data_IF_829804276617
#
_entry.id   IF_829804276617
#
_cell.length_a   1.000
_cell.length_b   1.000
_cell.length_c   1.000
_cell.angle_alpha   90.00
_cell.angle_beta   90.00
_cell.angle_gamma   90.00
#
_symmetry.space_group_name_H-M   'P 1'
#
loop_
_entity.id
_entity.type
_entity.pdbx_description
1 polymer ?
#
# COMPACT_ATOMS: atom_id res chain seq x y z
N UNK A 1 1.48 -8.77 29.18
CA UNK A 1 0.85 -7.89 27.82
C UNK A 1 1.91 -8.30 26.46
N UNK A 2 1.29 -9.47 26.30
CA UNK A 2 1.84 -9.48 24.55
C UNK A 2 2.03 -8.85 23.93
N UNK A 3 3.06 -8.13 22.90
CA UNK A 3 3.35 -7.08 22.01
C UNK A 3 2.29 -7.06 21.10
N UNK A 4 2.06 -8.56 20.40
CA UNK A 4 1.16 -8.94 19.37
C UNK A 4 0.08 -7.50 19.75
N UNK A 5 -0.70 -8.32 20.88
CA UNK A 5 -2.09 -7.81 21.32
C UNK A 5 -2.03 -6.37 21.38
N UNK A 6 -1.27 -5.54 22.07
CA UNK A 6 -1.28 -3.99 21.71
C UNK A 6 -0.70 -3.46 20.61
N UNK A 7 -0.03 -3.82 19.76
CA UNK A 7 -0.05 -3.56 17.99
C UNK A 7 -1.57 -4.09 17.69
N UNK A 8 -1.78 -5.40 17.74
CA UNK A 8 -3.21 -5.71 17.25
C UNK A 8 -3.77 -4.58 17.77
N UNK A 9 -4.45 -3.81 18.72
CA UNK A 9 -5.32 -2.91 19.64
C UNK A 9 -4.71 -1.65 18.31
N UNK A 10 -3.80 -1.27 18.68
CA UNK A 10 -3.31 -0.31 17.50
C UNK A 10 -3.69 -0.35 16.07
N UNK A 11 -3.52 -1.71 15.85
CA UNK A 11 -4.04 -1.63 14.21
C UNK A 11 -5.61 -1.61 14.03
N UNK A 12 -6.17 -2.69 15.26
CA UNK A 12 -7.25 -2.56 14.66
C UNK A 12 -8.67 -2.35 15.42
N UNK A 13 -8.42 -1.27 16.42
CA UNK A 13 -9.16 -0.49 17.20
C UNK A 13 -10.61 -1.61 18.15
N UNK A 14 -11.26 -0.87 19.31
CA UNK A 14 -12.44 -1.42 19.62
C UNK A 14 -13.63 -1.24 18.98
N UNK A 15 -14.59 -1.82 17.96
CA UNK A 15 -15.43 -1.59 17.17
C UNK A 15 -16.91 -1.20 18.51
N UNK A 16 -16.93 -0.04 18.64
CA UNK A 16 -18.47 0.54 18.50
C UNK A 16 -18.75 1.77 18.00
N UNK A 17 -19.54 1.95 16.94
CA UNK A 17 -20.46 3.29 16.39
C UNK A 17 -22.09 2.28 16.02
N UNK A 18 -23.01 3.16 16.66
CA UNK A 18 -23.89 2.63 15.84
C UNK A 18 -24.49 3.50 14.55
N UNK A 19 -25.07 3.17 14.00
CA UNK A 19 -25.81 3.50 12.15
C UNK A 19 -27.10 3.91 12.75
N UNK A 20 -27.30 5.33 11.78
CA UNK A 20 -28.43 5.58 11.53
C UNK A 20 -28.48 5.58 9.75
N UNK A 21 -29.45 5.80 9.12
CA UNK A 21 -29.73 5.66 7.85
C UNK A 21 -30.86 6.88 7.65
N UNK A 22 -30.87 7.20 6.43
CA UNK A 22 -32.20 7.61 5.69
C UNK A 22 -31.47 7.81 4.48
N UNK A 23 -32.79 7.47 3.77
CA UNK A 23 -33.22 7.41 1.80
C UNK A 23 -33.21 8.16 0.78
N UNK A 24 -32.67 7.55 -0.28
CA UNK A 24 -33.43 7.69 -1.66
C UNK A 24 -34.48 8.66 -2.66
N UNK A 25 -34.72 8.53 -4.33
CA UNK A 25 -33.68 8.99 -4.79
C UNK A 25 -34.37 10.15 -5.57
N UNK A 26 -34.59 9.90 -6.79
CA UNK A 26 -33.80 9.35 -8.14
C UNK A 26 -33.79 10.31 -9.12
N UNK A 27 -33.11 10.58 -10.50
CA UNK A 27 -33.88 10.63 -12.05
C UNK A 27 -32.80 11.54 -12.84
N UNK A 28 -32.56 10.94 -14.12
CA UNK A 28 -32.79 11.11 -15.81
C UNK A 28 -30.91 11.95 -15.67
N UNK A 29 -30.73 11.43 -17.33
CA UNK A 29 -30.01 12.03 -18.47
C UNK A 29 -31.06 12.88 -19.27
N UNK A 30 -29.91 13.69 -20.41
CA UNK A 30 -29.03 13.32 -21.45
C UNK A 30 -28.03 14.38 -21.92
N UNK A 31 -27.62 13.59 -22.83
CA UNK A 31 -26.97 14.03 -24.18
C UNK A 31 -25.29 14.49 -24.60
N UNK A 32 -24.78 13.17 -25.04
CA UNK A 32 -23.68 13.68 -26.54
C UNK A 32 -22.64 14.82 -26.50
N UNK A 33 -21.60 14.66 -26.39
CA UNK A 33 -20.44 14.99 -27.74
C UNK A 33 -19.12 14.56 -27.78
N UNK A 34 -18.51 14.41 -28.66
CA UNK A 34 -17.51 13.49 -29.18
C UNK A 34 -16.04 14.05 -28.39
N UNK A 35 -15.17 13.08 -28.62
CA UNK A 35 -13.67 13.16 -28.52
C UNK A 35 -13.17 11.83 -28.75
N UNK A 36 -11.89 11.30 -29.91
CA UNK A 36 -11.14 10.14 -29.55
C UNK A 36 -10.84 9.40 -29.65
N UNK A 37 -10.11 8.83 -30.43
CA UNK A 37 -10.05 6.44 -29.76
C UNK A 37 -9.50 6.33 -28.50
N UNK A 38 -10.29 5.97 -27.25
CA UNK A 38 -10.20 5.82 -26.55
C UNK A 38 -9.35 4.47 -26.44
N UNK A 39 -7.83 4.46 -25.83
CA UNK A 39 -7.46 3.42 -25.75
C UNK A 39 -8.16 2.37 -24.75
N UNK A 40 -8.24 1.51 -24.99
CA UNK A 40 -8.81 0.71 -23.56
C UNK A 40 -8.25 -0.21 -22.86
N UNK A 41 -8.16 1.65 -21.79
CA UNK A 41 -8.04 1.50 -20.37
C UNK A 41 -8.31 -0.11 -19.60
N UNK A 42 -7.62 -0.99 -19.55
CA UNK A 42 -7.51 -1.69 -18.75
C UNK A 42 -8.11 -1.65 -17.00
N UNK A 43 -9.15 -2.44 -16.76
CA UNK A 43 -10.07 -1.85 -15.22
C UNK A 43 -8.60 -1.63 -14.45
N UNK A 44 -8.68 -0.86 -13.84
CA UNK A 44 -7.28 -0.50 -13.02
C UNK A 44 -7.30 -1.35 -12.45
N UNK A 45 -6.48 -1.94 -11.20
CA UNK A 45 -6.07 -2.37 -9.88
C UNK A 45 -6.25 -1.77 -9.31
N UNK A 46 -6.54 0.05 -9.06
CA UNK A 46 -6.69 0.41 -7.92
C UNK A 46 -8.41 0.60 -7.27
N UNK A 47 -8.68 0.29 -6.11
CA UNK A 47 -9.45 1.10 -5.44
C UNK A 47 -10.28 1.84 -5.57
N UNK A 48 -11.35 2.85 -4.75
CA UNK A 48 -11.35 3.78 -4.36
C UNK A 48 -10.54 4.49 -3.60
N UNK A 49 -10.25 3.77 -2.73
CA UNK A 49 -9.54 4.01 -1.44
C UNK A 49 -7.75 4.61 -1.93
N UNK A 50 -7.57 3.38 -2.23
CA UNK A 50 -5.92 3.85 -3.29
C UNK A 50 -5.98 4.79 -4.16
N UNK A 51 -7.20 5.15 -4.86
CA UNK A 51 -7.03 6.32 -6.17
C UNK A 51 -7.72 7.99 -5.07
N UNK A 52 -8.25 7.64 -4.08
CA UNK A 52 -8.48 8.57 -2.67
C UNK A 52 -6.91 9.07 -2.48
N UNK A 53 -6.53 8.42 -2.14
CA UNK A 53 -5.06 8.66 -1.36
C UNK A 53 -4.12 9.52 -2.19
N UNK A 54 -3.89 9.06 -3.61
CA UNK A 54 -3.22 9.76 -4.92
C UNK A 54 -3.26 10.99 -4.98
N UNK A 55 -5.03 11.07 -5.28
CA UNK A 55 -5.63 12.09 -5.60
C UNK A 55 -5.41 13.36 -4.59
N UNK A 56 -5.71 12.77 -3.67
CA UNK A 56 -5.93 13.89 -2.61
C UNK A 56 -4.63 14.77 -2.07
N UNK A 57 -3.45 13.96 -2.44
CA UNK A 57 -2.24 14.25 -2.26
C UNK A 57 -1.16 14.21 -3.04
N UNK A 58 0.00 15.42 -3.44
CA UNK A 58 1.07 15.00 -4.72
C UNK A 58 1.76 14.61 -4.36
N UNK A 59 1.35 12.97 -4.61
CA UNK A 59 2.31 11.64 -4.36
C UNK A 59 3.51 11.69 -5.57
N UNK A 60 4.86 12.13 -5.05
CA UNK A 60 6.09 12.14 -6.12
C UNK A 60 6.48 10.68 -6.16
N UNK A 61 6.93 10.45 -4.72
CA UNK A 61 7.52 9.05 -4.13
C UNK A 61 6.63 7.93 -3.93
N UNK A 62 6.59 6.52 -4.25
CA UNK A 62 5.64 5.92 -3.63
C UNK A 62 6.82 4.68 -3.10
N UNK A 63 6.25 4.28 -2.10
CA UNK A 63 6.98 2.94 -2.06
C UNK A 63 6.29 1.81 -1.38
N UNK A 64 5.75 0.72 -2.23
CA UNK A 64 5.29 -0.38 -2.08
C UNK A 64 5.87 -1.44 -1.91
N UNK A 65 4.89 -2.29 -0.86
CA UNK A 65 5.82 -3.56 0.19
C UNK A 65 4.78 -4.53 -0.39
N UNK A 66 5.39 -5.51 -0.75
CA UNK A 66 4.52 -6.69 -1.57
C UNK A 66 3.63 -6.38 -2.97
N UNK A 67 4.18 -6.62 -4.06
CA UNK A 67 3.68 -6.22 -5.01
C UNK A 67 2.94 -7.17 -5.85
N UNK A 68 2.30 -8.25 -4.90
CA UNK A 68 1.46 -8.76 -5.66
C UNK A 68 1.87 -9.25 -7.11
N UNK A 69 0.99 -9.06 -8.01
CA UNK A 69 0.80 -9.47 -9.47
C UNK A 69 2.20 -8.69 -10.21
N UNK A 70 2.07 -7.27 -9.79
CA UNK A 70 3.35 -6.21 -10.75
C UNK A 70 2.26 -5.18 -10.67
N UNK A 71 0.76 -5.36 -11.23
CA UNK A 71 -0.01 -4.73 -12.02
C UNK A 71 -0.73 -3.71 -11.21
N UNK A 72 -0.71 -3.49 -10.18
CA UNK A 72 -1.19 -2.22 -9.56
C UNK A 72 0.22 -1.40 -9.23
N UNK A 73 1.49 -1.82 -9.31
CA UNK A 73 2.70 -0.60 -9.24
C UNK A 73 2.70 -0.02 -10.65
N UNK A 74 1.83 -0.34 -11.58
CA UNK A 74 1.80 0.24 -13.01
C UNK A 74 0.98 1.51 -12.81
N UNK A 75 -0.55 0.80 -12.44
CA UNK A 75 -1.35 1.49 -12.24
C UNK A 75 -1.60 2.81 -10.95
N UNK A 76 -0.75 2.53 -10.33
CA UNK A 76 0.15 3.60 -9.50
C UNK A 76 0.53 4.26 -10.00
N UNK A 77 1.83 4.56 -10.12
CA UNK A 77 2.85 5.32 -11.21
C UNK A 77 2.06 6.21 -12.23
N UNK A 78 1.24 5.12 -13.12
CA UNK A 78 0.41 5.96 -14.04
C UNK A 78 -0.87 7.34 -13.55
N UNK A 79 -1.54 6.85 -12.16
CA UNK A 79 -2.06 7.81 -11.47
C UNK A 79 -1.94 8.83 -11.14
N UNK A 80 -0.61 8.59 -10.67
CA UNK A 80 0.53 9.72 -9.62
C UNK A 80 0.82 10.45 -10.91
N UNK A 81 0.71 10.24 -11.58
CA UNK A 81 1.55 11.05 -13.05
C UNK A 81 0.77 11.93 -13.52
N UNK A 82 -0.52 11.15 -13.93
CA UNK A 82 -1.22 12.03 -14.74
C UNK A 82 -1.77 13.20 -13.61
N UNK A 83 -2.36 12.87 -12.21
CA UNK A 83 -2.62 13.65 -11.25
C UNK A 83 -1.70 14.77 -10.45
N UNK A 84 -0.33 14.77 -10.90
CA UNK A 84 0.25 15.68 -10.93
C UNK A 84 0.84 16.67 -12.27
N UNK A 85 0.15 15.77 -13.44
CA UNK A 85 0.77 16.36 -14.37
C UNK A 85 2.44 16.08 -14.67
N UNK A 86 2.83 15.40 -14.12
CA UNK A 86 4.29 15.23 -14.17
C UNK A 86 4.69 13.68 -14.18
N UNK A 87 5.67 13.86 -15.09
CA UNK A 87 6.74 12.04 -15.36
C UNK A 87 7.66 11.76 -14.49
N UNK A 88 8.48 12.82 -13.32
CA UNK A 88 8.73 12.90 -12.16
C UNK A 88 8.62 11.94 -11.35
N UNK A 89 7.80 10.78 -11.48
CA UNK A 89 6.84 10.06 -9.99
C UNK A 89 8.66 9.15 -9.85
N UNK A 90 8.70 8.56 -8.85
CA UNK A 90 10.17 8.03 -8.09
C UNK A 90 9.14 6.84 -7.56
N UNK A 91 9.14 5.64 -8.03
CA UNK A 91 8.39 4.84 -7.40
C UNK A 91 9.47 3.27 -6.64
N UNK A 92 9.48 2.90 -5.76
CA UNK A 92 10.38 1.81 -4.81
C UNK A 92 9.32 0.73 -4.48
N UNK A 93 9.81 -0.57 -5.10
CA UNK A 93 8.86 -1.64 -4.70
C UNK A 93 9.92 -2.58 -4.19
N UNK A 94 9.61 -3.23 -3.24
CA UNK A 94 10.15 -4.11 -1.91
C UNK A 94 9.20 -5.72 -1.88
N UNK A 95 10.20 -6.58 -2.58
CA UNK A 95 9.55 -7.88 -3.04
C UNK A 95 10.32 -9.29 -2.91
N UNK A 96 9.95 -10.13 -2.60
CA UNK A 96 11.23 -11.64 -2.71
C UNK A 96 11.00 -11.45 -4.16
N UNK A 97 10.61 -11.30 -4.80
CA UNK A 97 10.21 -11.39 -6.47
C UNK A 97 10.81 -12.95 -6.56
N UNK A 98 11.97 -13.37 -7.49
CA UNK A 98 12.83 -14.59 -7.70
C UNK A 98 12.83 -15.27 -6.70
N UNK A 99 12.90 -15.15 -5.56
CA UNK A 99 13.30 -15.62 -3.89
C UNK A 99 11.56 -15.90 -3.09
N UNK A 100 10.24 -15.88 -4.29
CA UNK A 100 9.04 -15.88 -3.40
C UNK A 100 9.01 -17.72 -3.50
N UNK A 101 8.51 -17.80 -2.04
CA UNK A 101 7.91 -19.64 -2.05
C UNK A 101 6.82 -19.91 -3.01
N UNK A 102 6.71 -21.56 -2.88
CA UNK A 102 5.86 -21.86 -3.82
C UNK A 102 5.00 -21.65 -3.95
N UNK A 103 4.01 -21.08 -2.47
CA UNK A 103 3.14 -20.97 -2.02
C UNK A 103 2.40 -19.15 -2.89
N UNK A 104 3.18 -18.68 -3.56
CA UNK A 104 3.19 -17.33 -3.24
C UNK A 104 3.46 -17.12 -5.27
N UNK A 105 2.48 -16.98 -5.79
CA UNK A 105 2.77 -16.49 -7.51
C UNK A 105 4.04 -16.30 -7.40
N UNK A 106 4.35 -16.63 -8.90
CA UNK A 106 5.78 -15.98 -9.17
C UNK A 106 5.79 -14.44 -10.01
N UNK A 107 6.77 -13.92 -9.36
CA UNK A 107 7.01 -12.64 -9.82
C UNK A 107 8.47 -12.67 -10.08
N UNK A 108 8.95 -12.42 -11.52
CA UNK A 108 10.39 -12.33 -11.50
C UNK A 108 10.80 -10.72 -11.73
N UNK A 109 11.58 -9.86 -10.86
CA UNK A 109 12.36 -8.84 -10.71
C UNK A 109 12.52 -8.16 -12.27
N UNK A 110 12.79 -9.27 -13.15
CA UNK A 110 13.23 -8.64 -14.53
C UNK A 110 11.88 -8.55 -15.30
N UNK A 111 10.99 -9.42 -15.09
CA UNK A 111 9.33 -9.12 -15.79
C UNK A 111 8.79 -7.73 -15.20
N UNK A 112 8.41 -7.58 -13.68
CA UNK A 112 8.12 -6.39 -13.39
C UNK A 112 8.90 -5.48 -13.72
N UNK A 113 10.47 -4.94 -13.65
CA UNK A 113 10.74 -3.77 -13.95
C UNK A 113 10.67 -3.73 -15.83
N UNK A 114 10.50 -4.64 -16.58
CA UNK A 114 10.45 -4.84 -17.94
C UNK A 114 8.64 -3.85 -18.17
N UNK A 115 7.76 -3.97 -17.14
CA UNK A 115 6.21 -4.10 -17.13
C UNK A 115 6.36 -2.10 -16.93
N UNK A 116 7.02 -1.98 -16.17
CA UNK A 116 7.16 -0.60 -15.37
C UNK A 116 8.23 0.15 -16.21
N UNK A 117 8.96 -0.02 -16.44
CA UNK A 117 9.73 1.33 -18.14
C UNK A 117 9.21 1.69 -18.99
N UNK A 118 8.26 1.56 -19.12
CA UNK A 118 7.49 2.20 -20.27
C UNK A 118 6.64 3.76 -19.56
N UNK A 119 6.43 3.47 -18.28
CA UNK A 119 5.73 4.63 -17.50
C UNK A 119 6.89 6.07 -17.27
N UNK A 120 8.12 5.67 -18.04
CA UNK A 120 9.08 6.66 -17.60
C UNK A 120 9.32 7.07 -15.76
N UNK A 121 8.78 6.59 -14.99
CA UNK A 121 9.32 6.70 -14.01
C UNK A 121 10.42 6.44 -13.24
N UNK A 122 11.11 6.47 -12.43
CA UNK A 122 12.03 6.17 -11.97
C UNK A 122 11.74 5.09 -10.97
N UNK A 123 12.19 3.74 -11.45
CA UNK A 123 11.97 2.46 -10.88
C UNK A 123 13.39 2.03 -10.13
N UNK A 124 12.91 1.45 -8.96
CA UNK A 124 13.98 0.88 -7.77
C UNK A 124 13.27 -0.40 -7.42
N UNK A 125 13.84 -1.40 -7.66
CA UNK A 125 13.31 -2.66 -7.05
C UNK A 125 14.42 -3.37 -6.58
N UNK A 126 13.44 -3.79 -5.01
CA UNK A 126 14.35 -4.19 -3.95
C UNK A 126 13.89 -5.29 -3.49
N UNK A 127 15.55 -6.72 -3.89
CA UNK A 127 14.49 -8.16 -3.90
C UNK A 127 15.08 -8.20 -2.33
N UNK A 128 14.12 -9.41 -1.76
CA UNK A 128 14.22 -9.47 -0.30
C UNK A 128 13.13 -9.63 0.53
N UNK A 129 12.97 -10.25 1.48
CA UNK A 129 11.66 -10.22 2.87
C UNK A 129 11.67 -8.12 3.27
N UNK A 130 10.55 -8.36 3.77
CA UNK A 130 10.13 -7.01 4.46
C UNK A 130 11.31 -5.90 5.20
N UNK A 131 11.80 -7.49 6.43
CA UNK A 131 12.48 -6.62 7.51
C UNK A 131 13.66 -6.29 6.48
N UNK A 132 14.53 -7.46 6.03
CA UNK A 132 16.18 -7.44 5.09
C UNK A 132 16.24 -6.09 4.15
N UNK A 133 15.22 -6.60 3.62
CA UNK A 133 15.04 -5.56 2.66
C UNK A 133 14.72 -3.40 3.17
N UNK A 134 14.11 -3.40 4.24
CA UNK A 134 13.82 -2.58 4.67
C UNK A 134 15.65 -1.78 5.29
N UNK A 135 15.82 -2.51 6.26
CA UNK A 135 16.72 -2.03 6.86
C UNK A 135 18.50 -2.19 5.97
N UNK A 136 18.13 -2.53 5.24
CA UNK A 136 19.41 -2.26 3.38
C UNK A 136 19.07 -1.07 2.78
N UNK A 137 17.89 -0.71 2.96
CA UNK A 137 17.93 0.64 1.61
C UNK A 137 17.37 1.79 2.93
N UNK A 138 16.43 1.75 3.78
CA UNK A 138 15.74 2.54 4.36
C UNK A 138 16.74 4.10 4.64
N UNK A 139 18.25 4.23 4.66
CA UNK A 139 19.16 5.40 4.84
C UNK A 139 19.17 6.05 3.62
N UNK A 140 18.86 4.91 2.39
CA UNK A 140 18.81 5.63 1.26
C UNK A 140 17.99 6.43 0.41
N UNK A 141 16.41 5.86 0.89
CA UNK A 141 15.21 6.33 0.60
C UNK A 141 15.42 7.52 0.77
N UNK A 142 14.76 8.35 -0.33
CA UNK A 142 14.43 9.43 -0.42
C UNK A 142 13.16 9.56 0.56
N UNK A 143 12.23 10.74 0.96
CA UNK A 143 11.18 10.73 1.65
C UNK A 143 10.13 10.50 0.72
N UNK A 144 9.57 9.34 1.51
CA UNK A 144 7.60 8.92 0.87
C UNK A 144 7.15 9.65 1.11
N UNK A 145 5.95 10.20 0.02
CA UNK A 145 4.81 10.49 -0.09
C UNK A 145 3.44 9.61 0.33
N UNK A 146 3.77 8.01 -0.23
CA UNK A 146 2.86 7.23 -0.77
C UNK A 146 3.67 5.62 -0.59
N UNK A 147 3.36 5.22 1.11
CA UNK A 147 3.24 3.70 1.58
C UNK A 147 2.31 3.14 1.67
N UNK A 148 2.57 1.61 0.71
CA UNK A 148 1.67 1.12 0.67
C UNK A 148 2.55 -0.35 1.44
N UNK A 149 1.51 -1.22 2.61
CA UNK A 149 1.99 -2.30 2.74
C UNK A 149 0.97 -3.08 2.36
N UNK A 150 0.88 -4.21 1.69
CA UNK A 150 0.45 -5.59 1.61
C UNK A 150 -0.12 -6.44 2.24
N UNK A 151 -0.98 -7.39 2.57
CA UNK A 151 -1.78 -8.17 3.51
C UNK A 151 -0.95 -9.47 3.85
N UNK A 152 -0.06 -9.35 2.86
CA UNK A 152 0.93 -10.52 2.46
C UNK A 152 2.05 -10.48 3.30
N UNK A 153 2.57 -9.43 3.42
CA UNK A 153 3.82 -9.36 4.53
C UNK A 153 2.81 -10.26 6.02
N UNK A 154 4.75 -10.96 6.73
CA UNK A 154 4.22 -11.63 7.92
C UNK A 154 4.36 -10.40 8.89
N UNK A 155 3.29 -10.92 9.66
CA UNK A 155 3.10 -10.37 11.07
C UNK A 155 4.32 -9.72 11.90
N UNK A 156 5.25 -10.83 12.17
CA UNK A 156 6.91 -10.36 12.59
C UNK A 156 7.52 -9.26 12.55
N UNK A 157 7.35 -9.95 11.13
CA UNK A 157 8.78 -9.16 10.28
C UNK A 157 8.10 -7.16 9.99
N UNK A 158 6.84 -7.92 10.11
CA UNK A 158 6.58 -6.44 9.97
C UNK A 158 6.27 -5.46 11.64
N UNK A 159 6.15 -5.62 12.51
CA UNK A 159 6.19 -5.70 13.62
C UNK A 159 7.57 -4.64 13.87
N UNK A 160 8.60 -5.61 13.74
CA UNK A 160 10.31 -5.03 13.68
C UNK A 160 10.00 -3.82 12.42
N UNK A 161 9.74 -4.14 11.36
CA UNK A 161 9.88 -2.61 10.65
C UNK A 161 9.32 -1.58 10.53
N UNK A 162 8.44 -1.09 11.38
CA UNK A 162 7.75 -0.26 12.29
C UNK A 162 8.56 0.68 12.99
N UNK A 163 10.36 0.08 13.36
CA UNK A 163 11.22 0.58 13.52
C UNK A 163 11.80 1.68 12.78
N UNK A 164 11.82 1.60 11.38
CA UNK A 164 12.27 2.10 9.92
C UNK A 164 11.23 3.09 9.13
N UNK A 165 10.29 2.90 9.40
CA UNK A 165 9.29 3.75 8.50
C UNK A 165 9.63 5.12 8.58
N UNK A 166 9.63 5.84 10.22
CA UNK A 166 9.52 7.48 10.69
C UNK A 166 11.15 8.13 10.48
N UNK A 167 11.73 7.18 9.87
CA UNK A 167 12.98 7.14 9.34
C UNK A 167 13.12 7.95 7.92
N UNK A 168 11.95 8.00 6.39
CA UNK A 168 12.06 7.96 5.65
C UNK A 168 10.77 8.39 5.08
N UNK A 169 9.44 8.38 6.35
CA UNK A 169 8.21 9.12 5.96
C UNK A 169 8.26 10.54 5.23
N UNK A 170 7.58 11.42 4.55
CA UNK A 170 7.70 12.60 4.58
C UNK A 170 6.40 12.75 5.71
N UNK A 171 6.71 14.38 6.21
CA UNK A 171 5.56 14.98 6.88
C UNK A 171 3.98 14.07 6.69
N UNK A 172 3.26 14.54 5.46
CA UNK A 172 2.16 14.27 5.24
C UNK A 172 1.90 12.91 4.44
N UNK A 173 2.65 11.74 4.30
CA UNK A 173 2.83 10.89 3.57
C UNK A 173 1.41 10.02 4.11
N UNK A 174 0.88 9.55 2.84
CA UNK A 174 -0.09 8.08 2.96
C UNK A 174 0.41 7.28 3.23
N UNK A 175 -0.23 6.65 4.13
CA UNK A 175 0.44 5.14 4.61
C UNK A 175 -0.92 4.34 4.64
N UNK A 176 -0.99 3.10 3.79
CA UNK A 176 -1.93 2.58 3.48
C UNK A 176 -1.57 0.85 3.75
N UNK A 177 -2.27 0.05 4.78
CA UNK A 177 -2.10 -1.26 5.26
C UNK A 177 -3.33 -1.89 4.95
N UNK A 178 -3.20 -2.74 3.61
CA UNK A 178 -4.31 -4.03 3.37
C UNK A 178 -4.20 -5.22 4.38
N UNK A 179 -5.40 -4.84 4.38
CA UNK A 179 -6.06 -5.62 5.56
C UNK A 179 -6.93 -6.65 5.02
N UNK A 180 -6.89 -8.07 5.23
CA UNK A 180 -7.49 -9.49 4.88
C UNK A 180 -8.81 -9.93 5.91
N UNK A 181 -9.92 -9.57 5.23
CA UNK A 181 -11.54 -9.54 6.22
C UNK A 181 -11.34 -11.07 6.13
N UNK A 182 -11.16 -11.95 7.41
CA UNK A 182 -11.45 -13.34 7.66
C UNK A 182 -12.69 -13.48 7.28
N UNK A 183 -13.21 -14.86 6.29
CA UNK A 183 -14.33 -15.00 5.82
C UNK A 183 -15.66 -15.69 7.27
N UNK A 184 -16.61 -14.25 7.15
CA UNK A 184 -17.43 -14.75 7.97
C UNK A 184 -18.22 -15.70 7.51
N UNK A 185 -18.65 -16.57 8.32
CA UNK A 185 -19.15 -18.24 8.03
C UNK A 185 -20.38 -18.26 6.91
N UNK A 186 -21.18 -16.94 6.88
CA UNK A 186 -22.43 -17.05 6.03
C UNK A 186 -22.38 -16.39 4.80
N UNK A 187 -21.02 -16.08 4.47
CA UNK A 187 -21.08 -16.07 2.64
C UNK A 187 -20.12 -16.55 1.76
N UNK A 188 -20.55 -17.26 0.98
CA UNK A 188 -19.64 -17.61 -0.30
C UNK A 188 -18.91 -16.52 -1.22
N UNK A 189 -18.10 -15.43 -0.49
CA UNK A 189 -18.02 -14.21 -1.08
C UNK A 189 -16.69 -14.48 -1.06
N UNK A 190 -15.40 -14.15 -1.74
CA UNK A 190 -14.05 -13.90 -1.94
C UNK A 190 -14.14 -13.20 -1.04
N UNK A 191 -12.82 -13.85 -0.34
CA UNK A 191 -11.75 -12.95 0.95
C UNK A 191 -11.77 -11.39 0.01
N UNK A 192 -12.35 -10.76 0.84
CA UNK A 192 -12.39 -9.39 0.40
C UNK A 192 -11.25 -8.51 1.35
N UNK A 193 -10.38 -7.81 0.38
CA UNK A 193 -9.00 -7.06 1.57
C UNK A 193 -9.67 -5.44 1.03
N UNK A 194 -9.25 -4.90 2.04
CA UNK A 194 -9.40 -3.49 2.36
C UNK A 194 -8.33 -2.78 2.82
N UNK A 195 -8.33 -1.59 2.62
CA UNK A 195 -7.12 -0.12 2.99
C UNK A 195 -7.47 0.43 4.11
N UNK A 196 -6.44 0.07 5.29
CA UNK A 196 -6.66 0.53 6.49
C UNK A 196 -5.68 1.78 6.15
N UNK A 197 -6.06 3.30 6.32
CA UNK A 197 -5.56 4.37 6.65
C UNK A 197 -4.36 4.50 7.88
N UNK A 198 -3.05 4.53 7.36
CA UNK A 198 -2.72 5.14 8.70
C UNK A 198 -1.74 6.55 9.02
N UNK A 199 -1.60 6.95 9.90
CA UNK A 199 -1.21 8.79 10.03
C UNK A 199 0.03 8.39 10.30
N UNK A 200 0.73 9.00 10.15
CA UNK A 200 2.32 9.23 10.44
C UNK A 200 2.54 8.91 12.12
N UNK A 201 1.35 9.73 13.09
CA UNK A 201 1.60 9.58 14.53
C UNK A 201 1.28 8.19 14.96
N UNK A 202 0.43 7.44 13.90
CA UNK A 202 0.41 6.12 14.58
C UNK A 202 1.20 5.02 14.38
N UNK A 203 1.82 5.34 13.03
CA UNK A 203 3.61 4.59 12.56
C UNK A 203 4.75 5.37 14.05
N UNK A 204 4.46 6.02 14.17
CA UNK A 204 5.63 7.07 15.35
C UNK A 204 4.85 5.79 16.71
N UNK A 205 3.94 5.65 17.03
CA UNK A 205 3.43 5.23 18.49
C UNK A 205 3.81 3.44 18.10
N UNK A 206 3.54 3.12 16.51
CA UNK A 206 3.97 1.87 16.38
C UNK A 206 5.65 1.46 16.63
N UNK A 207 5.91 2.36 16.36
CA UNK A 207 7.56 2.18 16.29
C UNK A 207 8.15 2.49 17.72
N UNK A 208 7.47 3.37 18.56
CA UNK A 208 7.98 3.51 20.20
C UNK A 208 7.81 2.23 20.83
N UNK A 209 6.32 1.72 20.46
CA UNK A 209 6.00 -0.16 21.37
C UNK A 209 7.04 -0.94 20.40
N UNK A 210 7.91 -0.76 19.42
CA UNK A 210 8.18 -1.97 18.81
C UNK A 210 9.70 -1.72 19.85
N UNK A 211 9.86 -0.32 19.73
CA UNK A 211 11.85 0.07 20.81
C UNK A 211 11.37 0.08 22.03
N UNK A 212 10.44 -0.31 22.47
CA UNK A 212 10.62 -0.50 24.26
C UNK A 212 10.26 -2.28 24.19
N UNK A 213 9.61 -3.12 23.45
CA UNK A 213 10.33 -4.43 23.48
C UNK A 213 11.27 -4.73 23.34
N UNK A 214 11.50 -4.76 22.38
CA UNK A 214 13.21 -4.83 22.03
C UNK A 214 14.73 -4.47 23.14
N UNK A 215 14.27 -3.36 23.62
CA UNK A 215 15.23 -3.41 24.93
C UNK A 215 14.74 -4.21 26.08
N UNK A 216 13.46 -4.62 26.23
CA UNK A 216 13.16 -5.72 27.34
C UNK A 216 13.71 -6.97 26.64
N UNK A 217 14.14 -7.62 25.66
CA UNK A 217 14.43 -8.73 25.29
C UNK A 217 15.76 -8.75 25.05
N UNK A 218 16.99 -7.60 25.74
CA UNK A 218 18.42 -7.49 25.60
C UNK A 218 18.40 -7.78 26.87
#
# INVERSE_FOLDING_TARGET
MSFVKTMQRILFGDKSSKQTDTANPPTSQPVISKKKPKARIAPSSLDATLLTAIRSHQVSTILEIGLGDGKRAGDLIQTAQTTQNSEKVSYIGIDPFDMRSSEQPPLKLIKVYQALRPTGAKVQLVPGDLLSAITNVANQLPPIDLLLISADQQTPQLEEAWLFFPRFLAPEAQILLEVRSSPSVESDKKQQTTWKKLTVEEINQLAEVAWKYRRKAA
#
